data_IF_875395934303
#
_entry.id   IF_875395934303
#
_cell.length_a   1.000
_cell.length_b   1.000
_cell.length_c   1.000
_cell.angle_alpha   90.00
_cell.angle_beta   90.00
_cell.angle_gamma   90.00
#
_symmetry.space_group_name_H-M   'P 1'
#
loop_
_entity.id
_entity.type
_entity.pdbx_description
1 polymer ?
#
# COMPACT_ATOMS: atom_id res chain seq x y z
N UNK A 1 -13.77 1.87 9.56
CA UNK A 1 -13.74 0.43 8.76
C UNK A 1 -13.60 0.80 7.00
N UNK A 2 -12.81 0.34 6.60
CA UNK A 2 -13.05 0.73 4.95
C UNK A 2 -13.86 -0.49 4.17
N UNK A 3 -15.20 -0.43 3.70
CA UNK A 3 -15.85 -1.28 2.52
C UNK A 3 -16.12 -1.30 1.43
N UNK A 4 -15.91 -2.00 0.93
CA UNK A 4 -16.18 -2.71 -0.81
C UNK A 4 -17.45 -2.95 -0.56
N UNK A 5 -18.70 -1.95 -1.30
CA UNK A 5 -20.42 -2.98 -1.86
C UNK A 5 -20.52 -3.30 -3.32
N UNK A 6 -20.08 -4.73 -3.82
CA UNK A 6 -20.95 -4.52 -5.23
C UNK A 6 -19.95 -3.62 -5.79
N UNK A 7 -18.76 -3.36 -5.63
CA UNK A 7 -17.72 -2.61 -6.87
C UNK A 7 -17.44 -2.84 -7.88
N UNK A 8 -17.61 -2.28 -8.66
CA UNK A 8 -16.87 -2.48 -10.02
C UNK A 8 -16.59 -1.47 -10.91
N UNK A 9 -15.16 -1.89 -12.17
CA UNK A 9 -14.56 -0.89 -12.78
C UNK A 9 -14.57 -1.37 -14.03
N UNK A 10 -15.00 -0.73 -15.29
CA UNK A 10 -14.40 -0.88 -16.50
C UNK A 10 -13.40 0.25 -16.90
N UNK A 11 -12.91 0.22 -17.69
CA UNK A 11 -12.27 1.46 -18.49
C UNK A 11 -12.41 0.61 -20.03
N UNK A 12 -13.67 1.68 -20.57
CA UNK A 12 -13.64 1.58 -22.16
C UNK A 12 -14.18 -0.02 -21.96
N UNK A 13 -13.76 -0.68 -22.91
CA UNK A 13 -14.43 -2.27 -23.26
C UNK A 13 -13.35 -2.95 -21.90
N UNK A 14 -12.86 -2.96 -21.48
CA UNK A 14 -12.15 -3.64 -20.31
C UNK A 14 -13.00 -3.52 -18.99
N UNK A 15 -12.75 -4.67 -18.32
CA UNK A 15 -13.52 -4.76 -17.16
C UNK A 15 -12.43 -5.07 -16.28
N UNK A 16 -12.11 -4.08 -15.69
CA UNK A 16 -10.78 -3.89 -14.44
C UNK A 16 -11.29 -4.72 -12.89
N UNK A 17 -12.32 -4.37 -13.04
CA UNK A 17 -13.07 -5.16 -11.63
C UNK A 17 -14.32 -5.55 -11.69
N UNK A 18 -14.80 -6.94 -11.52
CA UNK A 18 -15.78 -7.48 -11.37
C UNK A 18 -16.57 -6.77 -10.26
N UNK A 19 -17.42 -7.21 -10.41
CA UNK A 19 -18.95 -6.68 -8.57
C UNK A 19 -18.12 -7.07 -7.56
N UNK A 20 -17.44 -6.66 -6.59
CA UNK A 20 -16.74 -7.50 -5.58
C UNK A 20 -17.23 -6.76 -4.15
N UNK A 21 -17.26 -7.49 -3.15
CA UNK A 21 -17.70 -7.38 -2.14
C UNK A 21 -15.90 -7.58 -0.55
N UNK A 22 -15.78 -6.54 -0.24
CA UNK A 22 -14.55 -6.43 0.54
C UNK A 22 -14.22 -5.41 1.32
N UNK A 23 -14.15 -5.71 2.87
CA UNK A 23 -14.28 -5.21 4.42
C UNK A 23 -12.92 -5.39 4.86
N UNK A 24 -12.32 -4.17 4.79
CA UNK A 24 -10.88 -4.27 5.53
C UNK A 24 -11.06 -3.56 7.39
N UNK A 25 -10.52 -4.99 7.82
CA UNK A 25 -10.66 -4.99 9.11
C UNK A 25 -9.46 -3.88 10.00
N UNK A 26 -9.94 -3.41 10.63
CA UNK A 26 -9.56 -1.76 11.60
C UNK A 26 -8.21 -2.83 11.92
N UNK A 27 -6.73 -1.84 12.25
CA UNK A 27 -5.69 -2.09 12.63
C UNK A 27 -5.31 -3.34 12.00
N UNK A 28 -5.97 -4.17 10.90
CA UNK A 28 -4.79 -5.20 10.31
C UNK A 28 -4.29 -4.92 9.15
N UNK A 29 -3.90 -5.79 8.48
CA UNK A 29 -2.82 -5.57 7.38
C UNK A 29 -3.03 -6.64 6.14
N UNK A 30 -4.13 -5.79 5.38
CA UNK A 30 -4.60 -6.60 4.04
C UNK A 30 -3.86 -6.66 2.79
N UNK A 31 -3.14 -7.83 2.39
CA UNK A 31 -2.04 -7.54 1.21
C UNK A 31 -2.56 -8.50 0.23
N UNK A 32 -3.43 -7.63 -0.85
CA UNK A 32 -3.80 -7.86 -2.42
C UNK A 32 -2.58 -8.24 -2.82
N UNK A 33 -2.70 -9.68 -3.54
CA UNK A 33 -1.49 -10.36 -4.74
C UNK A 33 -2.34 -10.25 -5.74
N UNK A 34 -1.85 -11.03 -6.59
CA UNK A 34 -1.98 -11.40 -8.27
C UNK A 34 -1.20 -11.23 -9.47
N UNK A 35 -1.14 -11.68 -10.33
CA UNK A 35 -0.48 -11.92 -11.42
C UNK A 35 -0.63 -10.11 -11.76
N UNK A 36 0.23 -9.11 -12.63
CA UNK A 36 0.10 -7.81 -13.31
C UNK A 36 -1.05 -7.82 -14.30
N UNK A 37 -1.87 -6.45 -13.89
CA UNK A 37 -3.17 -6.11 -14.84
C UNK A 37 -4.03 -6.72 -14.26
N UNK A 38 -4.49 -7.75 -12.87
CA UNK A 38 -5.33 -8.14 -12.59
C UNK A 38 -6.43 -6.95 -11.61
N UNK A 39 -6.04 -6.00 -11.40
CA UNK A 39 -6.80 -4.84 -11.11
C UNK A 39 -6.30 -4.63 -9.85
N UNK A 40 -5.03 -5.20 -9.38
CA UNK A 40 -4.82 -4.43 -8.02
C UNK A 40 -5.07 -3.40 -7.26
N UNK A 41 -4.02 -1.96 -8.45
CA UNK A 41 -3.89 -1.06 -8.35
C UNK A 41 -5.29 -0.03 -8.67
N UNK A 42 -6.14 -0.38 -9.28
CA UNK A 42 -7.76 0.07 -9.66
C UNK A 42 -8.42 -0.42 -8.11
N UNK A 43 -8.53 -1.84 -7.75
CA UNK A 43 -8.75 -1.69 -5.94
C UNK A 43 -7.99 -0.22 -5.49
N UNK A 44 -6.98 -0.16 -5.29
CA UNK A 44 -6.84 0.81 -4.43
C UNK A 44 -6.76 1.91 -4.54
N UNK A 45 -7.27 2.35 -5.82
CA UNK A 45 -7.48 3.60 -6.68
C UNK A 45 -8.86 3.73 -5.96
N UNK A 46 -9.60 2.64 -5.86
CA UNK A 46 -11.35 3.17 -5.75
C UNK A 46 -11.16 3.18 -4.05
N UNK A 47 -10.36 2.64 -3.41
CA UNK A 47 -10.82 2.68 -1.75
C UNK A 47 -9.95 4.47 -1.45
N UNK A 48 -9.10 4.77 -2.31
CA UNK A 48 -9.11 6.02 -1.88
C UNK A 48 -9.79 7.09 -2.60
N UNK A 49 -10.72 6.63 -3.63
CA UNK A 49 -11.39 7.69 -4.72
C UNK A 49 -10.69 8.13 -5.60
N UNK A 50 -9.38 8.02 -6.17
CA UNK A 50 -8.79 8.03 -6.97
C UNK A 50 -8.89 7.82 -8.34
N UNK A 51 -10.04 6.35 -8.06
CA UNK A 51 -10.57 5.83 -9.37
C UNK A 51 -12.31 6.10 -9.03
N UNK A 52 -13.49 6.39 -9.48
CA UNK A 52 -14.85 6.47 -9.01
C UNK A 52 -15.51 5.16 -9.68
N UNK A 53 -16.11 4.59 -8.71
CA UNK A 53 -17.11 2.86 -9.44
C UNK A 53 -18.02 3.14 -10.46
N UNK A 54 -18.16 2.60 -11.24
CA UNK A 54 -19.31 2.15 -11.94
C UNK A 54 -20.24 1.81 -11.73
N UNK A 55 -20.58 0.97 -10.80
CA UNK A 55 -21.55 -0.20 -9.81
C UNK A 55 -21.36 0.08 -8.40
N UNK A 56 -21.55 0.14 -7.51
CA UNK A 56 -21.87 -0.16 -5.79
C UNK A 56 -21.19 1.10 -5.34
N UNK A 57 -20.56 0.84 -4.00
CA UNK A 57 -20.12 2.15 -3.24
C UNK A 57 -18.93 1.47 -2.19
N UNK A 58 -18.34 2.58 -2.02
CA UNK A 58 -17.14 2.38 -1.42
C UNK A 58 -17.65 3.48 -0.19
N UNK A 59 -16.90 2.70 1.31
CA UNK A 59 -17.48 3.43 2.48
C UNK A 59 -16.07 3.67 3.16
N UNK A 60 -16.04 4.87 4.02
CA UNK A 60 -14.80 4.70 4.76
C UNK A 60 -15.76 5.18 6.18
N UNK A 61 -15.55 4.41 7.42
CA UNK A 61 -15.73 4.73 8.45
C UNK A 61 -17.07 5.00 8.79
N UNK A 62 -17.97 4.37 7.53
CA UNK A 62 -19.54 4.34 7.45
C UNK A 62 -20.24 5.47 6.96
N UNK A 63 -19.12 6.29 6.00
CA UNK A 63 -19.75 7.41 5.36
C UNK A 63 -19.34 6.62 3.74
N UNK A 64 -20.01 6.96 2.81
CA UNK A 64 -20.05 7.05 1.80
C UNK A 64 -19.08 7.61 0.31
N UNK A 65 -17.95 7.57 0.54
CA UNK A 65 -16.80 8.37 -0.26
C UNK A 65 -17.74 8.85 -1.83
N UNK A 66 -17.90 10.27 -1.89
CA UNK A 66 -18.67 10.95 -2.87
C UNK A 66 -17.70 12.22 -2.91
N UNK A 67 -17.71 13.15 -3.69
CA UNK A 67 -17.33 13.80 -3.71
C UNK A 67 -16.95 15.29 -3.27
N UNK A 68 -18.20 15.14 -2.43
CA UNK A 68 -18.62 15.89 -0.82
C UNK A 68 -17.71 15.25 0.51
N UNK A 69 -18.10 14.12 0.19
CA UNK A 69 -17.12 13.43 1.85
C UNK A 69 -15.51 13.19 1.24
N UNK A 70 -15.13 12.86 0.37
CA UNK A 70 -13.99 12.50 -0.14
C UNK A 70 -12.11 12.74 0.40
N UNK A 71 -12.60 14.47 0.18
CA UNK A 71 -11.29 15.21 0.67
C UNK A 71 -11.12 15.23 2.49
N UNK A 72 -12.33 14.72 2.81
CA UNK A 72 -11.91 14.04 4.51
C UNK A 72 -11.72 13.01 4.51
N UNK A 73 -12.41 12.20 3.83
CA UNK A 73 -11.88 10.76 4.00
C UNK A 73 -10.20 10.50 3.63
N UNK A 74 -9.71 11.06 2.41
CA UNK A 74 -8.28 11.07 1.83
C UNK A 74 -7.24 11.94 3.08
N UNK A 75 -7.46 12.86 4.20
CA UNK A 75 -7.09 13.57 4.96
C UNK A 75 -6.56 12.03 6.20
N UNK A 76 -7.41 11.47 6.21
CA UNK A 76 -7.31 10.17 6.84
C UNK A 76 -6.97 8.74 6.54
N UNK A 77 -6.40 8.76 5.23
CA UNK A 77 -5.93 7.70 4.64
C UNK A 77 -4.57 8.20 3.77
N UNK A 78 -3.60 7.65 4.39
CA UNK A 78 -2.25 7.30 3.51
C UNK A 78 -1.58 6.69 2.31
N UNK A 79 -1.24 7.00 1.52
CA UNK A 79 -0.79 6.64 -0.11
C UNK A 79 0.53 6.56 -0.64
N UNK A 80 0.94 5.74 -0.39
CA UNK A 80 2.16 5.74 -0.68
C UNK A 80 1.97 4.94 -2.41
N UNK A 81 2.08 5.25 -3.19
CA UNK A 81 1.89 4.91 -4.97
C UNK A 81 3.50 4.36 -5.26
N UNK A 82 3.63 3.53 -6.51
CA UNK A 82 4.41 2.96 -6.93
C UNK A 82 5.76 3.90 -7.02
N UNK A 83 6.90 3.61 -7.08
CA UNK A 83 7.52 4.61 -7.18
C UNK A 83 8.06 5.78 -6.17
N UNK A 84 7.91 5.97 -5.05
CA UNK A 84 7.05 6.71 -4.12
C UNK A 84 6.51 7.98 -4.55
N UNK A 85 6.36 8.34 -6.03
CA UNK A 85 5.97 9.22 -6.04
C UNK A 85 5.79 11.44 -5.63
N UNK A 86 7.39 10.87 -5.88
CA UNK A 86 8.27 12.78 -5.28
C UNK A 86 8.06 13.20 -6.10
N UNK A 87 7.65 14.63 -5.76
CA UNK A 87 7.96 15.83 -6.36
C UNK A 87 9.60 16.18 -6.91
N UNK A 88 10.09 15.93 -8.15
CA UNK A 88 11.45 15.86 -8.22
C UNK A 88 12.16 17.89 -7.86
N UNK A 89 11.36 18.46 -7.91
CA UNK A 89 11.89 19.83 -7.43
C UNK A 89 11.50 20.13 -6.15
N UNK A 90 11.35 19.54 -5.08
CA UNK A 90 11.55 19.52 -3.58
C UNK A 90 12.26 18.64 -2.93
N UNK A 91 13.18 19.09 -1.94
CA UNK A 91 13.39 17.93 -0.74
C UNK A 91 12.82 16.90 -0.54
N UNK A 92 13.47 16.24 0.33
CA UNK A 92 12.52 15.22 0.82
C UNK A 92 11.82 15.82 2.00
N UNK A 93 12.33 16.68 2.84
CA UNK A 93 11.88 17.61 3.83
C UNK A 93 10.41 18.19 3.07
N UNK A 94 10.80 18.91 1.79
CA UNK A 94 9.39 19.82 1.70
C UNK A 94 8.28 18.82 0.69
N UNK A 95 8.33 17.83 0.45
CA UNK A 95 7.61 16.23 -0.24
C UNK A 95 7.12 15.84 0.59
N UNK A 96 7.93 15.60 2.20
CA UNK A 96 6.89 15.10 3.27
C UNK A 96 6.34 16.01 4.06
N UNK A 97 6.36 17.73 3.90
CA UNK A 97 5.65 18.40 5.04
C UNK A 97 4.75 19.45 3.49
N UNK A 98 4.83 18.90 2.46
CA UNK A 98 3.75 19.66 1.45
C UNK A 98 2.14 19.99 1.66
N UNK A 99 2.13 18.11 2.30
CA UNK A 99 0.45 18.34 2.37
C UNK A 99 -0.09 19.08 3.75
N UNK A 100 0.65 18.95 4.91
CA UNK A 100 0.16 19.53 6.36
C UNK A 100 0.77 21.52 5.63
N UNK A 101 1.82 21.43 5.17
CA UNK A 101 1.45 23.31 4.85
C UNK A 101 0.81 23.32 3.81
N UNK A 102 0.37 22.73 3.31
CA UNK A 102 -1.42 23.16 2.31
C UNK A 102 -2.53 23.18 3.23
N UNK A 103 -2.34 22.23 4.09
CA UNK A 103 -3.37 22.15 5.06
C UNK A 103 -3.63 23.54 6.33
N UNK A 104 -2.06 24.09 6.02
CA UNK A 104 -1.97 25.56 7.31
C UNK A 104 -2.04 25.34 8.59
N UNK A 105 -1.11 23.99 8.65
CA UNK A 105 -0.20 23.74 9.97
C UNK A 105 0.84 24.86 9.91
N UNK A 106 0.84 25.17 11.60
CA UNK A 106 2.04 25.67 11.83
C UNK A 106 3.75 25.30 11.36
N UNK A 107 4.64 25.61 10.65
CA UNK A 107 5.65 25.44 10.62
C UNK A 107 5.87 24.47 12.18
N UNK A 108 6.41 25.09 13.18
CA UNK A 108 7.18 24.32 14.56
C UNK A 108 6.03 22.88 14.27
N UNK A 109 5.27 22.57 14.07
CA UNK A 109 4.04 21.77 13.87
C UNK A 109 4.55 20.46 12.94
N UNK A 110 5.09 21.11 11.85
CA UNK A 110 4.82 20.27 10.93
C UNK A 110 6.32 19.80 10.89
N UNK A 111 7.12 20.70 11.57
CA UNK A 111 8.80 20.16 11.55
C UNK A 111 8.98 19.07 12.66
N UNK A 112 8.03 19.54 13.95
CA UNK A 112 7.86 18.58 14.58
C UNK A 112 7.72 16.90 14.31
N UNK A 113 6.98 17.16 13.59
CA UNK A 113 6.05 15.85 12.82
C UNK A 113 7.25 15.60 11.82
N UNK A 114 8.01 16.11 11.09
CA UNK A 114 8.83 15.34 10.74
C UNK A 114 10.10 14.88 11.12
N UNK A 115 10.15 15.19 11.64
CA UNK A 115 11.30 14.81 12.86
C UNK A 115 11.31 13.63 13.54
N UNK A 116 10.01 13.23 14.16
CA UNK A 116 9.45 12.16 14.51
C UNK A 116 9.03 11.12 13.57
N UNK A 117 8.77 11.43 12.18
CA UNK A 117 8.69 10.30 11.37
C UNK A 117 9.89 10.30 10.35
N UNK A 118 11.05 10.88 10.59
CA UNK A 118 12.09 10.49 10.13
C UNK A 118 13.29 9.80 11.50
N UNK A 119 13.13 9.97 12.37
CA UNK A 119 13.21 8.83 13.43
C UNK A 119 12.61 7.24 13.56
N UNK A 120 11.33 7.28 12.88
CA UNK A 120 10.72 6.31 12.99
C UNK A 120 10.80 5.44 11.51
N UNK A 121 11.53 6.37 10.57
CA UNK A 121 11.77 5.32 9.55
C UNK A 121 13.52 5.36 8.88
N UNK A 122 13.64 5.82 10.20
CA UNK A 122 15.72 5.45 10.52
C UNK A 122 16.13 6.57 9.23
N UNK A 123 15.31 7.59 8.95
CA UNK A 123 15.46 8.52 7.81
C UNK A 123 16.84 9.37 7.94
N UNK A 124 17.96 9.49 7.78
CA UNK A 124 19.06 10.39 7.46
C UNK A 124 18.94 11.44 7.47
N UNK A 125 18.63 12.31 9.00
CA UNK A 125 18.44 13.92 9.22
C UNK A 125 19.47 14.66 8.08
N UNK A 126 20.80 14.62 7.66
CA UNK A 126 21.53 15.03 6.25
C UNK A 126 20.74 14.96 5.09
N UNK A 127 20.24 13.87 4.91
CA UNK A 127 19.31 13.61 3.64
C UNK A 127 17.98 14.32 3.29
N UNK A 128 17.44 15.34 4.63
CA UNK A 128 16.06 15.96 4.40
C UNK A 128 15.78 16.84 3.62
N UNK A 129 17.35 17.65 3.52
CA UNK A 129 17.79 18.26 2.75
C UNK A 129 18.02 17.79 1.17
N UNK A 130 18.21 16.96 0.61
CA UNK A 130 18.15 16.40 -0.40
C UNK A 130 17.32 16.50 -1.47
N UNK A 131 17.20 16.17 -3.07
CA UNK A 131 15.84 16.18 -3.74
C UNK A 131 15.97 14.76 -4.30
N UNK A 132 15.27 14.22 -4.66
CA UNK A 132 14.35 12.96 -4.96
C UNK A 132 15.79 12.01 -6.18
N UNK A 133 16.09 13.11 -6.59
CA UNK A 133 17.53 12.34 -7.58
C UNK A 133 18.60 12.41 -7.15
N UNK A 134 18.59 12.81 -5.56
CA UNK A 134 19.80 12.56 -4.82
C UNK A 134 19.77 11.90 -3.38
N UNK A 135 19.22 10.87 -3.75
CA UNK A 135 18.55 9.71 -2.61
C UNK A 135 18.56 8.31 -3.29
N UNK A 136 18.79 6.94 -2.62
CA UNK A 136 18.71 5.90 -2.82
C UNK A 136 16.95 5.54 -2.80
N UNK A 137 16.76 4.51 -4.06
CA UNK A 137 15.51 3.76 -3.81
C UNK A 137 14.86 3.77 -2.42
N UNK A 138 16.04 2.62 -1.64
CA UNK A 138 15.07 3.16 -0.17
C UNK A 138 15.21 4.18 0.25
N UNK A 139 15.90 5.48 0.04
CA UNK A 139 15.59 6.71 0.52
C UNK A 139 14.31 7.40 0.37
N UNK A 140 14.07 6.91 -1.10
CA UNK A 140 12.90 7.67 -1.78
C UNK A 140 11.30 7.12 -1.06
N UNK A 141 11.67 5.45 -0.95
CA UNK A 141 10.70 4.84 -0.49
C UNK A 141 10.55 5.18 1.02
N UNK A 142 11.14 5.58 1.61
CA UNK A 142 11.24 6.21 3.27
C UNK A 142 10.29 7.47 3.18
N UNK A 143 10.63 8.60 2.13
CA UNK A 143 10.28 9.86 1.95
C UNK A 143 9.17 9.44 1.42
N UNK A 144 8.04 8.63 0.24
CA UNK A 144 7.21 8.65 0.50
C UNK A 144 6.07 7.61 1.93
N UNK A 145 6.47 7.52 2.28
CA UNK A 145 6.12 6.65 3.52
C UNK A 145 6.16 7.74 4.74
N UNK A 146 7.06 8.27 4.83
CA UNK A 146 7.10 9.58 6.13
C UNK A 146 5.85 10.68 5.55
N UNK A 147 5.28 10.85 3.94
CA UNK A 147 4.77 11.72 3.33
C UNK A 147 3.26 11.46 3.53
N UNK A 148 3.25 10.18 3.48
CA UNK A 148 2.01 9.12 3.46
C UNK A 148 1.51 9.14 5.13
N UNK A 149 2.19 8.98 5.89
CA UNK A 149 2.21 9.32 7.82
C UNK A 149 1.80 10.57 8.27
N UNK A 150 2.18 11.47 7.48
CA UNK A 150 2.31 12.79 7.81
C UNK A 150 0.91 13.49 8.50
N UNK A 151 -0.10 12.91 7.80
CA UNK A 151 -1.37 13.56 9.11
C UNK A 151 -2.17 12.70 9.81
N UNK A 152 -0.92 11.99 10.09
CA UNK A 152 -1.55 10.59 11.34
C UNK A 152 -2.85 9.99 10.18
N UNK A 153 -2.72 9.38 9.30
CA UNK A 153 -3.71 8.63 8.64
C UNK A 153 -4.48 7.43 9.77
N UNK A 154 -5.83 7.00 9.34
CA UNK A 154 -5.94 5.67 9.93
C UNK A 154 -5.72 4.07 9.61
N UNK A 155 -5.63 4.78 8.13
CA UNK A 155 -5.67 3.93 7.04
C UNK A 155 -4.22 4.06 6.23
N UNK A 156 -3.56 2.81 5.68
CA UNK A 156 -2.18 3.25 4.84
C UNK A 156 -2.63 2.26 3.75
N UNK A 157 -2.37 2.80 2.38
CA UNK A 157 -2.56 2.08 0.96
C UNK A 157 -1.16 2.43 0.10
N UNK A 158 -0.75 1.27 0.28
CA UNK A 158 0.75 0.51 -0.37
C UNK A 158 0.15 0.12 -1.77
N UNK A 159 1.26 0.90 -2.83
CA UNK A 159 1.25 0.41 -4.29
C UNK A 159 2.45 -0.01 -4.52
N UNK A 160 2.42 -1.86 -4.71
CA UNK A 160 3.76 -2.06 -4.47
C UNK A 160 5.37 -1.29 -3.91
N UNK A 161 5.21 -1.45 -2.80
CA UNK A 161 6.18 -0.29 -1.61
C UNK A 161 7.68 -0.73 -1.87
N UNK A 162 8.34 -2.28 -2.18
CA UNK A 162 9.16 -2.71 -2.07
C UNK A 162 9.80 -2.85 -3.71
N UNK A 163 8.81 -2.50 -4.87
CA UNK A 163 9.07 -3.69 -6.11
C UNK A 163 10.00 -2.86 -6.55
N UNK A 164 10.76 -2.16 -6.36
CA UNK A 164 12.09 -1.09 -7.58
C UNK A 164 12.90 -1.19 -6.50
N UNK A 165 13.04 -2.15 -5.51
CA UNK A 165 14.46 -2.33 -4.44
C UNK A 165 14.98 -3.50 -4.95
N UNK A 166 16.60 -3.14 -4.63
CA UNK A 166 17.69 -4.59 -4.47
C UNK A 166 17.49 -5.31 -3.35
N UNK A 167 17.89 -6.63 -3.35
CA UNK A 167 17.17 -7.53 -2.37
C UNK A 167 17.89 -7.10 -1.01
N UNK A 168 18.99 -6.51 -0.73
CA UNK A 168 19.40 -5.94 0.29
C UNK A 168 18.54 -5.01 1.25
N UNK A 169 18.24 -4.00 0.64
CA UNK A 169 17.17 -2.76 1.10
C UNK A 169 16.05 -3.47 1.21
N UNK A 170 15.46 -4.11 0.62
CA UNK A 170 14.04 -4.78 0.33
C UNK A 170 14.31 -5.46 1.46
N UNK A 171 14.83 -6.49 1.94
CA UNK A 171 14.59 -7.07 3.16
C UNK A 171 14.71 -6.30 4.47
N UNK A 172 15.84 -5.45 4.55
CA UNK A 172 16.31 -4.37 5.75
C UNK A 172 14.36 -3.28 5.51
N UNK A 173 14.19 -2.73 4.35
CA UNK A 173 12.83 -1.91 4.68
C UNK A 173 11.47 -2.80 5.22
N UNK A 174 11.72 -4.04 4.51
CA UNK A 174 10.90 -5.01 5.25
C UNK A 174 10.20 -4.93 6.85
N UNK A 175 11.46 -5.44 7.53
CA UNK A 175 11.37 -5.15 8.68
C UNK A 175 11.21 -4.27 9.29
N UNK A 176 11.81 -2.96 8.62
CA UNK A 176 11.24 -1.54 9.49
C UNK A 176 9.63 -1.18 9.11
N UNK A 177 9.23 -2.16 7.81
CA UNK A 177 8.00 -1.70 7.72
C UNK A 177 7.09 -2.34 8.66
N UNK A 178 7.27 -3.85 8.95
CA UNK A 178 6.35 -4.78 9.77
C UNK A 178 6.35 -3.85 11.55
N UNK A 179 7.57 -3.21 11.65
CA UNK A 179 7.74 -2.99 12.84
C UNK A 179 6.54 -1.43 13.16
N UNK A 180 6.89 -0.55 12.22
CA UNK A 180 5.89 0.86 12.21
C UNK A 180 4.39 0.25 12.16
N UNK A 181 3.86 -0.71 11.01
CA UNK A 181 2.27 -0.95 11.10
C UNK A 181 2.36 -1.42 12.23
N UNK A 182 3.07 -2.37 13.20
CA UNK A 182 2.58 -2.83 14.40
C UNK A 182 2.79 -1.40 15.41
N UNK A 183 3.27 -0.69 15.41
CA UNK A 183 3.68 0.44 16.34
C UNK A 183 2.71 1.71 16.58
N UNK A 184 1.90 1.64 15.12
CA UNK A 184 1.04 2.62 14.66
C UNK A 184 -0.14 1.99 15.13
N UNK A 185 0.20 0.47 15.07
CA UNK A 185 -1.58 -0.11 15.18
C UNK A 185 -2.39 0.73 14.06
N UNK A 186 -2.02 0.49 12.73
CA UNK A 186 -3.01 1.43 11.54
C UNK A 186 -3.80 0.13 11.20
N UNK A 187 -4.79 0.80 10.13
CA UNK A 187 -5.04 -0.47 9.10
C UNK A 187 -4.09 -0.33 8.31
N UNK A 188 -3.75 -1.88 7.44
CA UNK A 188 -2.95 -1.64 6.10
C UNK A 188 -3.48 -1.93 4.71
N UNK A 189 -3.42 -1.57 3.77
CA UNK A 189 -3.53 -2.38 2.55
C UNK A 189 -3.04 -2.34 1.78
N UNK A 190 -1.98 -3.29 1.97
CA UNK A 190 -0.74 -3.04 0.45
C UNK A 190 -1.06 -4.49 -0.47
N UNK A 191 -0.72 -3.85 -2.03
CA UNK A 191 -0.77 -4.45 -2.60
C UNK A 191 1.21 -4.80 -3.61
N UNK A 192 1.45 -6.08 -3.55
CA UNK A 192 2.37 -6.53 -4.32
C UNK A 192 1.99 -7.79 -5.08
N UNK A 193 3.02 -7.92 -5.94
CA UNK A 193 2.96 -9.13 -6.80
C UNK A 193 3.60 -10.57 -6.19
N UNK A 194 4.67 -10.36 -5.06
CA UNK A 194 5.53 -11.39 -4.43
C UNK A 194 5.39 -11.82 -3.04
N UNK A 195 4.53 -13.18 -3.20
CA UNK A 195 3.79 -14.01 -1.85
C UNK A 195 4.81 -14.01 -0.62
N UNK A 196 6.34 -13.89 -0.92
CA UNK A 196 6.96 -13.76 0.30
C UNK A 196 6.54 -12.53 1.17
N UNK A 197 6.62 -11.10 0.58
CA UNK A 197 5.93 -10.31 1.13
C UNK A 197 4.15 -10.24 1.76
N UNK A 198 3.61 -10.95 0.95
CA UNK A 198 2.26 -11.38 1.65
C UNK A 198 1.76 -12.30 2.97
N UNK A 199 2.92 -13.43 3.24
CA UNK A 199 3.09 -14.06 4.21
C UNK A 199 4.09 -13.35 5.18
N UNK A 200 4.90 -12.49 4.93
CA UNK A 200 5.47 -11.28 6.01
C UNK A 200 4.98 -10.50 6.52
N UNK A 201 3.88 -9.75 5.43
CA UNK A 201 3.13 -9.00 6.21
C UNK A 201 1.51 -8.99 6.74
N UNK A 202 1.12 -9.55 5.73
CA UNK A 202 -0.24 -10.15 5.99
C UNK A 202 -0.96 -10.86 7.26
N UNK A 203 -2.25 -10.37 7.98
CA UNK A 203 -3.31 -10.84 8.44
C UNK A 203 -3.91 -11.28 7.55
N UNK A 204 -4.54 -11.33 6.98
CA UNK A 204 -5.27 -11.82 5.88
C UNK A 204 -4.51 -11.40 4.33
N UNK A 205 -4.90 -12.06 3.20
CA UNK A 205 -4.37 -11.75 1.68
C UNK A 205 -5.40 -12.31 0.80
N UNK A 206 -5.86 -11.14 0.22
CA UNK A 206 -6.77 -11.27 -1.15
C UNK A 206 -5.94 -11.62 -2.93
N UNK A 207 -6.32 -12.56 -3.08
CA UNK A 207 -5.52 -13.24 -4.15
C UNK A 207 -6.39 -12.57 -5.34
N UNK A 208 -6.09 -12.35 -6.54
CA UNK A 208 -6.89 -11.43 -7.88
C UNK A 208 -6.63 -12.06 -8.65
N UNK A 209 -7.58 -12.38 -9.58
CA UNK A 209 -7.04 -12.76 -10.96
C UNK A 209 -7.76 -12.06 -12.11
N UNK A 210 -8.08 -11.37 -13.06
CA UNK A 210 -8.58 -11.05 -13.79
C UNK A 210 -9.75 -9.90 -13.53
N UNK A 211 -9.25 -9.37 -12.34
CA UNK A 211 -10.09 -8.18 -12.36
C UNK A 211 -11.61 -9.03 -11.09
N UNK A 212 -11.30 -10.05 -10.52
CA UNK A 212 -11.94 -10.90 -9.60
C UNK A 212 -11.15 -11.47 -8.71
N UNK A 213 -11.78 -11.61 -7.09
CA UNK A 213 -11.65 -12.51 -6.24
C UNK A 213 -11.28 -13.51 -6.14
N UNK A 214 -10.39 -14.63 -6.18
CA UNK A 214 -9.99 -16.05 -6.13
C UNK A 214 -9.88 -16.20 -5.07
N UNK A 215 -9.47 -16.17 -4.08
CA UNK A 215 -9.68 -16.30 -2.64
C UNK A 215 -9.21 -15.05 -1.48
N UNK A 216 -9.86 -15.32 -0.28
CA UNK A 216 -9.31 -14.03 0.74
C UNK A 216 -9.57 -15.31 1.97
N UNK A 217 -8.17 -15.17 2.96
CA UNK A 217 -8.29 -15.70 3.93
C UNK A 217 -6.98 -15.62 4.26
N UNK A 218 -6.09 -16.27 5.65
CA UNK A 218 -4.95 -16.23 5.88
C UNK A 218 -3.90 -16.90 4.99
N UNK A 219 -2.84 -17.24 5.48
CA UNK A 219 -2.16 -17.49 4.48
C UNK A 219 -1.69 -19.54 4.88
N UNK A 220 -2.24 -19.84 6.04
CA UNK A 220 -2.52 -21.06 6.15
C UNK A 220 -3.14 -21.77 5.56
N UNK A 221 -4.94 -21.02 5.07
CA UNK A 221 -5.93 -21.18 4.04
C UNK A 221 -5.71 -21.48 2.55
N UNK A 222 -4.39 -20.59 2.32
CA UNK A 222 -3.90 -20.74 0.63
C UNK A 222 -3.45 -21.81 0.97
N UNK A 223 -2.78 -22.32 2.03
CA UNK A 223 -1.49 -23.54 1.89
C UNK A 223 -2.76 -25.06 1.93
N UNK A 224 -3.94 -24.74 2.56
CA UNK A 224 -4.32 -25.57 3.40
C UNK A 224 -5.43 -26.19 2.48
N UNK A 225 -6.22 -25.17 1.58
CA UNK A 225 -7.52 -24.79 1.42
C UNK A 225 -7.80 -23.92 0.17
N UNK A 226 -6.90 -24.56 -0.67
CA UNK A 226 -7.34 -23.84 -2.06
C UNK A 226 -8.28 -23.48 -2.57
N UNK A 227 -9.06 -22.41 -2.87
CA UNK A 227 -10.59 -22.55 -3.16
C UNK A 227 -10.50 -22.90 -4.97
N UNK A 228 -8.90 -22.36 -5.45
CA UNK A 228 -9.02 -22.44 -6.90
C UNK A 228 -7.85 -22.97 -7.53
N UNK A 229 -7.92 -24.25 -8.43
CA UNK A 229 -6.54 -24.67 -8.97
C UNK A 229 -5.66 -23.53 -9.12
N UNK A 230 -5.73 -22.12 -9.38
CA UNK A 230 -5.17 -20.97 -9.89
C UNK A 230 -4.52 -20.55 -8.66
N UNK A 231 -4.71 -21.34 -7.56
CA UNK A 231 -4.41 -20.61 -6.07
C UNK A 231 -2.88 -21.49 -5.82
N UNK A 232 -2.75 -23.14 -5.96
CA UNK A 232 -2.33 -23.82 -6.16
C UNK A 232 -1.04 -23.33 -6.93
N UNK A 233 -1.40 -23.38 -8.03
CA UNK A 233 -0.29 -22.98 -9.34
C UNK A 233 0.30 -21.67 -9.19
N UNK A 234 -0.20 -20.43 -8.34
CA UNK A 234 0.41 -19.17 -8.00
C UNK A 234 1.12 -19.33 -7.05
N UNK A 235 1.59 -20.41 -5.70
CA UNK A 235 2.16 -20.33 -4.66
C UNK A 235 3.13 -21.24 -5.00
N UNK A 236 3.01 -22.25 -6.06
CA UNK A 236 3.81 -23.30 -6.63
C UNK A 236 5.19 -22.39 -7.61
N UNK A 237 4.49 -21.29 -8.24
CA UNK A 237 5.40 -20.31 -9.48
C UNK A 237 6.00 -19.17 -8.87
N UNK A 238 5.82 -18.92 -7.42
CA UNK A 238 6.23 -17.71 -6.43
C UNK A 238 7.65 -19.15 -5.72
N UNK A 239 6.89 -20.05 -4.62
CA UNK A 239 8.18 -20.95 -4.28
C UNK A 239 9.01 -21.68 -5.48
N UNK A 240 9.16 -21.48 -6.90
CA UNK A 240 10.07 -21.85 -7.60
C UNK A 240 10.41 -20.85 -7.86
N UNK A 241 11.14 -19.94 -8.22
CA UNK A 241 11.69 -18.67 -8.00
C UNK A 241 12.33 -18.55 -7.01
N UNK A 242 11.97 -18.81 -5.46
CA UNK A 242 13.08 -19.21 -4.19
C UNK A 242 13.55 -20.48 -4.44
N UNK A 243 13.20 -21.39 -5.12
CA UNK A 243 14.39 -22.68 -4.91
C UNK A 243 15.35 -22.51 -5.85
N UNK A 244 15.45 -21.93 -7.25
CA UNK A 244 15.72 -21.47 -8.65
C UNK A 244 16.90 -20.77 -7.88
N UNK A 245 17.02 -19.43 -7.18
CA UNK A 245 17.95 -19.18 -7.02
C UNK A 245 18.47 -19.07 -5.66
N UNK A 246 18.50 -20.83 -4.78
CA UNK A 246 19.08 -21.18 -4.06
C UNK A 246 19.55 -22.03 -4.07
N UNK A 247 20.04 -21.85 -5.63
CA UNK A 247 21.51 -23.58 -5.69
C UNK A 247 22.80 -22.80 -4.67
N UNK A 248 22.73 -23.93 -4.32
CA UNK A 248 23.96 -24.23 -3.13
C UNK A 248 25.46 -24.38 -3.54
N UNK A 249 26.34 -24.15 -2.23
CA UNK A 249 27.81 -23.95 -2.41
C UNK A 249 28.71 -24.56 -3.20
#
# INVERSE_FOLDING_TARGET
>A
MLVLDQVAKRFGEVTALHPLDLAVEPGRTLVVIGPSGCGKSTLLGLMNGLVTPDSGRVTFDGEVLTPVTLMAARRRMGYVIQEGGLFPHLSAAANVTLLARTLGWPPERALARLETLAALTHFPRPALERFPGELSGGQRQRVGLMQALMLDPDVLLLDEPLGSLDPLIRFELQVELREIFRSLAKTVVMVTHDLGEAAFFADTILLMRAGRVVQHGSLEEFGARPKDPFVTRFIEAQRGHWQAGGGAP
#
